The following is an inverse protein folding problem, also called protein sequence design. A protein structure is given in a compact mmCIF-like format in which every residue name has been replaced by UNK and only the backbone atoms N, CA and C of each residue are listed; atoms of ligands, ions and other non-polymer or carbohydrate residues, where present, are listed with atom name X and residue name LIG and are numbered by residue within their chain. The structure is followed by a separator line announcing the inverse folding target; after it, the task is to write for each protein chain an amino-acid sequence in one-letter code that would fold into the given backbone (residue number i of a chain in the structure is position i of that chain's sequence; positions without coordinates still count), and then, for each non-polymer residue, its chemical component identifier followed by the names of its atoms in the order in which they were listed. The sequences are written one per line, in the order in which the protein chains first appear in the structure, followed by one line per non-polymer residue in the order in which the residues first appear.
data_IF_309311462084
#
_entry.id   IF_309311462084
#
_cell.length_a   1.000
_cell.length_b   1.000
_cell.length_c   1.000
_cell.angle_alpha   90.00
_cell.angle_beta   90.00
_cell.angle_gamma   90.00
#
_symmetry.space_group_name_H-M   'P 1'
#
loop_
_entity.id
_entity.type
_entity.pdbx_description
1 polymer ?
#
# COMPACT_ATOMS: atom_id res chain seq x y z
N UNK A 1 7.99 -9.18 8.79
CA UNK A 1 7.05 -10.63 7.85
C UNK A 1 6.90 -10.24 6.36
N UNK A 2 6.74 -10.50 5.58
CA UNK A 2 6.70 -11.02 3.93
C UNK A 2 5.29 -10.53 3.51
N UNK A 3 5.07 -9.44 2.47
CA UNK A 3 3.43 -9.11 1.85
C UNK A 3 4.28 -9.68 0.48
N UNK A 4 3.28 -10.70 0.14
CA UNK A 4 3.22 -11.00 -1.63
C UNK A 4 2.13 -10.11 -2.28
N UNK A 5 2.22 -9.39 -3.32
CA UNK A 5 0.66 -9.27 -3.62
C UNK A 5 0.69 -10.03 -5.09
N UNK A 6 -0.35 -10.52 -5.28
CA UNK A 6 -1.26 -11.87 -6.38
C UNK A 6 -2.68 -11.09 -6.73
N UNK A 7 -2.96 -10.30 -7.81
CA UNK A 7 -4.23 -9.86 -8.29
C UNK A 7 -4.72 -10.57 -8.91
N UNK A 8 -5.34 -11.86 -8.45
CA UNK A 8 -5.92 -13.39 -8.74
C UNK A 8 -5.55 -14.30 -8.50
N UNK A 9 -6.74 -15.10 -8.46
CA UNK A 9 -6.37 -16.70 -8.53
C UNK A 9 -5.91 -17.63 -9.82
N UNK A 10 -6.61 -17.12 -10.52
CA UNK A 10 -6.78 -17.49 -11.88
C UNK A 10 -5.41 -16.82 -12.85
N UNK A 11 -4.56 -17.88 -13.85
CA UNK A 11 -3.61 -17.25 -14.43
C UNK A 11 -3.98 -15.84 -15.27
N UNK A 12 -5.18 -16.26 -15.92
CA UNK A 12 -5.81 -15.31 -17.09
C UNK A 12 -5.88 -13.89 -16.32
N UNK A 13 -6.73 -13.98 -15.39
CA UNK A 13 -6.80 -12.92 -14.72
C UNK A 13 -5.71 -12.18 -14.14
N UNK A 14 -4.79 -12.70 -13.19
CA UNK A 14 -3.56 -12.48 -12.54
C UNK A 14 -2.45 -11.78 -13.76
N UNK A 15 -2.45 -12.20 -14.96
CA UNK A 15 -1.46 -12.15 -15.99
C UNK A 15 -2.22 -10.57 -16.84
N UNK A 16 -3.45 -10.50 -16.86
CA UNK A 16 -4.12 -9.35 -16.97
C UNK A 16 -3.83 -8.28 -15.85
N UNK A 17 -4.18 -8.33 -15.11
CA UNK A 17 -3.41 -7.36 -14.01
C UNK A 17 -2.32 -6.87 -13.73
N UNK A 18 -1.63 -7.55 -14.04
CA UNK A 18 -0.20 -7.27 -13.55
C UNK A 18 0.75 -7.98 -14.90
N UNK A 19 0.96 -7.23 -15.86
CA UNK A 19 1.27 -6.75 -17.31
C UNK A 19 3.10 -7.65 -17.15
N UNK A 20 3.44 -8.33 -17.68
CA UNK A 20 4.61 -8.90 -18.05
C UNK A 20 4.86 -9.93 -17.30
N UNK A 21 4.39 -10.18 -16.13
CA UNK A 21 4.44 -11.25 -14.82
C UNK A 21 3.39 -12.42 -15.09
N UNK A 22 4.74 -13.53 -14.78
CA UNK A 22 3.68 -14.91 -15.55
C UNK A 22 3.40 -15.37 -13.70
N UNK A 23 2.31 -15.82 -14.17
CA UNK A 23 1.00 -16.61 -12.92
C UNK A 23 1.96 -17.60 -12.20
N UNK A 24 2.24 -18.61 -13.00
CA UNK A 24 2.66 -19.91 -12.50
C UNK A 24 4.77 -19.64 -12.05
N UNK A 25 4.81 -18.75 -12.46
CA UNK A 25 6.39 -18.37 -11.62
C UNK A 25 6.33 -17.80 -10.24
N UNK A 26 5.28 -16.57 -10.02
CA UNK A 26 4.89 -16.02 -8.93
C UNK A 26 4.26 -17.04 -7.78
N UNK A 27 3.26 -17.71 -8.41
CA UNK A 27 3.03 -18.51 -7.20
C UNK A 27 3.68 -19.57 -6.61
N UNK A 28 4.56 -20.01 -7.91
CA UNK A 28 5.90 -21.59 -7.34
C UNK A 28 6.99 -20.77 -6.77
N UNK A 29 7.28 -19.79 -6.77
CA UNK A 29 8.27 -19.05 -5.83
C UNK A 29 7.77 -18.33 -4.57
N UNK A 30 6.66 -18.22 -4.43
CA UNK A 30 5.90 -17.87 -3.03
C UNK A 30 5.70 -19.10 -2.50
N UNK A 31 5.69 -20.49 -2.88
CA UNK A 31 5.20 -21.41 -2.64
C UNK A 31 6.48 -21.83 -1.97
N UNK A 32 7.43 -21.93 -2.96
CA UNK A 32 9.35 -22.55 -2.47
C UNK A 32 9.75 -21.22 -1.26
N UNK A 33 9.24 -20.11 -1.17
CA UNK A 33 9.51 -19.17 0.23
C UNK A 33 9.18 -19.97 1.39
N UNK A 34 7.33 -20.38 1.24
CA UNK A 34 7.17 -20.63 2.48
C UNK A 34 7.12 -22.55 2.75
N UNK A 35 7.73 -23.31 1.76
CA UNK A 35 8.38 -24.49 2.32
C UNK A 35 9.89 -24.20 2.52
N UNK A 36 10.57 -23.24 2.49
CA UNK A 36 12.33 -22.92 2.90
C UNK A 36 12.23 -22.22 3.85
N UNK A 37 11.06 -21.51 4.65
CA UNK A 37 10.87 -20.83 5.70
C UNK A 37 9.92 -22.27 6.46
N UNK A 38 9.71 -23.43 6.42
CA UNK A 38 9.25 -23.96 7.47
C UNK A 38 10.16 -24.72 7.29
N UNK A 39 11.06 -25.59 6.68
CA UNK A 39 12.33 -26.17 6.47
C UNK A 39 13.08 -25.56 7.72
N UNK A 40 13.46 -23.76 8.26
CA UNK A 40 14.24 -23.88 8.82
C UNK A 40 13.42 -23.00 10.47
N UNK A 41 12.10 -23.65 10.46
CA UNK A 41 11.45 -23.23 11.66
C UNK A 41 11.11 -21.94 11.60
N UNK A 42 11.46 -20.94 10.72
CA UNK A 42 11.35 -19.56 10.65
C UNK A 42 9.95 -19.08 11.42
N UNK A 43 9.85 -18.04 12.15
CA UNK A 43 8.38 -17.87 12.75
C UNK A 43 7.88 -16.41 11.41
N UNK A 44 8.67 -16.44 10.60
CA UNK A 44 8.37 -15.61 9.42
C UNK A 44 6.65 -15.34 9.42
N UNK A 45 6.03 -14.52 9.51
CA UNK A 45 4.49 -13.91 8.53
C UNK A 45 4.97 -14.08 7.37
N UNK A 46 3.55 -14.62 6.50
CA UNK A 46 3.18 -14.06 5.42
C UNK A 46 2.09 -13.31 5.13
N UNK A 47 1.81 -11.96 4.19
CA UNK A 47 0.31 -11.84 4.06
C UNK A 47 0.53 -11.96 2.50
N UNK A 48 -0.35 -12.64 1.69
CA UNK A 48 -0.87 -12.68 0.11
C UNK A 48 -2.24 -11.72 0.14
N UNK A 49 -1.92 -10.49 -0.46
CA UNK A 49 -2.44 -9.19 -0.94
C UNK A 49 -3.17 -9.90 -2.17
N UNK A 50 -4.74 -9.45 -2.47
CA UNK A 50 -5.53 -9.31 -4.50
C UNK A 50 -6.52 -7.96 -3.87
N UNK A 51 -5.74 -7.16 -5.02
CA UNK A 51 -6.90 -6.11 -5.00
C UNK A 51 -8.13 -6.63 -5.74
N UNK A 52 -9.43 -6.39 -5.25
CA UNK A 52 -10.24 -6.18 -5.51
C UNK A 52 -10.70 -5.67 -7.12
N UNK A 53 -10.96 -6.53 -7.93
CA UNK A 53 -11.89 -5.72 -9.18
C UNK A 53 -13.08 -6.49 -9.56
N UNK A 54 -13.99 -5.97 -10.35
CA UNK A 54 -15.18 -6.28 -10.77
C UNK A 54 -15.22 -7.93 -11.55
N UNK A 55 -13.94 -7.94 -12.62
CA UNK A 55 -13.43 -9.50 -12.77
C UNK A 55 -12.90 -10.41 -12.03
N UNK A 56 -12.36 -10.11 -10.92
CA UNK A 56 -11.45 -11.33 -9.68
C UNK A 56 -12.58 -11.47 -8.65
N UNK A 57 -13.56 -10.89 -8.47
CA UNK A 57 -14.58 -11.08 -7.37
C UNK A 57 -14.55 -12.33 -7.29
N UNK A 58 -15.39 -13.41 -8.23
CA UNK A 58 -15.59 -14.74 -8.36
C UNK A 58 -14.19 -15.72 -7.64
N UNK A 59 -13.54 -15.04 -7.55
CA UNK A 59 -11.71 -15.68 -7.52
C UNK A 59 -11.70 -15.96 -6.03
N UNK A 60 -12.06 -14.66 -5.00
CA UNK A 60 -12.05 -14.42 -3.93
C UNK A 60 -12.07 -15.08 -2.74
N UNK A 61 -13.40 -16.31 -2.76
CA UNK A 61 -13.16 -17.21 -1.72
C UNK A 61 -12.18 -18.88 -2.18
N UNK A 62 -12.09 -18.93 -3.39
CA UNK A 62 -10.49 -19.92 -3.85
C UNK A 62 -9.40 -19.37 -3.64
N UNK A 63 -9.57 -18.09 -3.42
CA UNK A 63 -7.67 -17.15 -3.37
C UNK A 63 -7.75 -17.40 -1.68
N UNK A 64 -8.82 -16.84 -0.94
CA UNK A 64 -8.97 -17.20 0.77
C UNK A 64 -8.70 -18.51 1.00
N UNK A 65 -9.07 -19.45 0.74
CA UNK A 65 -8.82 -20.79 1.30
C UNK A 65 -7.89 -21.46 0.71
N UNK A 66 -7.13 -21.05 -0.27
CA UNK A 66 -5.70 -21.88 -0.63
C UNK A 66 -4.87 -21.09 -0.25
N UNK A 67 -4.92 -19.79 0.05
CA UNK A 67 -3.73 -18.68 1.03
C UNK A 67 -3.22 -19.47 2.43
N UNK A 68 -4.93 -19.20 3.11
CA UNK A 68 -5.39 -19.55 4.21
C UNK A 68 -4.84 -20.86 5.04
N UNK A 69 -4.81 -21.90 4.09
CA UNK A 69 -4.42 -23.21 3.84
C UNK A 69 -2.77 -23.31 4.40
N UNK A 70 -1.86 -22.35 4.05
CA UNK A 70 -0.97 -22.56 4.55
C UNK A 70 -0.74 -21.69 6.05
N UNK A 71 0.52 -22.51 6.82
CA UNK A 71 0.37 -22.32 8.65
C UNK A 71 1.19 -20.39 8.54
N UNK A 72 0.41 -19.86 9.44
CA UNK A 72 1.10 -18.21 9.45
C UNK A 72 1.17 -17.34 8.03
N UNK A 73 0.12 -17.77 7.00
CA UNK A 73 -0.22 -16.94 6.03
C UNK A 73 -1.18 -16.39 6.40
N UNK A 74 -1.96 -14.83 6.18
CA UNK A 74 -2.79 -14.37 6.12
C UNK A 74 -3.33 -13.79 4.81
N UNK A 75 -4.86 -13.91 4.24
CA UNK A 75 -5.27 -13.04 2.99
C UNK A 75 -5.92 -11.46 3.39
N UNK A 76 -5.24 -10.86 2.99
CA UNK A 76 -5.15 -9.38 2.89
C UNK A 76 -6.33 -9.00 1.12
N UNK A 77 -7.68 -8.54 1.01
CA UNK A 77 -8.02 -7.72 -0.03
C UNK A 77 -7.72 -6.04 0.27
N UNK A 78 -7.86 -5.42 -0.59
CA UNK A 78 -7.92 -4.23 -0.69
C UNK A 78 -8.72 -3.73 -2.21
N UNK A 79 -9.35 -2.83 -1.63
CA UNK A 79 -10.14 -1.67 -2.68
C UNK A 79 -9.03 -0.83 -3.35
N UNK A 80 -9.04 -0.84 -5.12
CA UNK A 80 -8.01 0.11 -5.91
C UNK A 80 -8.62 1.90 -5.25
N UNK A 81 -7.45 2.34 -5.51
CA UNK A 81 -7.78 3.92 -5.13
C UNK A 81 -7.04 4.32 -6.33
N UNK A 82 -7.08 5.59 -6.31
CA UNK A 82 -7.35 6.68 -7.75
C UNK A 82 -5.86 7.01 -6.78
N UNK A 83 -5.00 7.88 -8.04
CA UNK A 83 -4.00 8.39 -7.63
C UNK A 83 -4.40 9.83 -7.98
N UNK A 84 -3.43 10.31 -7.03
CA UNK A 84 -3.61 11.86 -7.33
C UNK A 84 -2.71 12.66 -8.69
N UNK A 85 -3.76 13.06 -9.10
CA UNK A 85 -3.11 13.64 -10.29
C UNK A 85 -4.13 13.13 -11.73
N UNK A 86 -4.73 12.18 -11.44
CA UNK A 86 -5.29 11.27 -12.78
C UNK A 86 -7.08 11.79 -12.64
N UNK A 87 -7.03 12.43 -12.59
CA UNK A 87 -8.82 13.49 -12.35
C UNK A 87 -9.49 13.24 -11.18
N UNK A 88 -9.14 12.74 -10.47
CA UNK A 88 -10.05 12.29 -8.96
C UNK A 88 -10.61 12.96 -8.31
N UNK A 89 -10.27 13.92 -8.24
CA UNK A 89 -10.59 15.38 -7.06
C UNK A 89 -10.46 15.23 -5.86
N UNK A 90 -10.33 16.49 -5.18
CA UNK A 90 -10.25 16.31 -3.64
C UNK A 90 -11.27 16.07 -2.78
N UNK A 91 -11.08 15.56 -1.51
CA UNK A 91 -11.90 15.65 -0.37
C UNK A 91 -11.52 16.63 0.26
N UNK A 92 -12.77 17.79 1.20
CA UNK A 92 -12.24 17.84 2.27
C UNK A 92 -12.94 17.41 3.77
N UNK A 93 -11.43 16.53 3.42
CA UNK A 93 -11.83 15.74 5.06
C UNK A 93 -10.50 15.53 5.68
N UNK A 94 -10.39 15.10 6.72
CA UNK A 94 -8.80 14.50 7.51
C UNK A 94 -8.36 13.41 6.69
N UNK A 95 -7.31 13.31 6.58
CA UNK A 95 -6.35 12.21 6.12
C UNK A 95 -6.28 10.91 6.23
N UNK A 96 -6.54 9.80 5.23
CA UNK A 96 -6.18 8.79 5.93
C UNK A 96 -5.29 8.10 6.93
N UNK A 97 -3.92 9.02 6.34
CA UNK A 97 -2.53 9.41 7.08
C UNK A 97 -2.31 10.49 7.98
N UNK A 98 -3.22 11.08 8.18
CA UNK A 98 -3.53 12.52 9.03
C UNK A 98 -3.37 12.41 10.77
N UNK A 99 -3.39 11.21 11.06
CA UNK A 99 -4.12 11.94 12.64
C UNK A 99 -2.76 10.51 13.34
N UNK A 100 -2.91 8.89 13.12
CA UNK A 100 -2.04 8.00 13.96
C UNK A 100 -0.75 7.68 13.31
N UNK A 101 -0.71 7.78 11.95
CA UNK A 101 0.30 6.64 10.86
C UNK A 101 0.45 7.61 10.03
N UNK A 102 1.72 8.82 10.23
CA UNK A 102 1.91 9.92 9.56
C UNK A 102 3.52 9.34 9.67
N UNK A 103 3.63 8.99 8.10
CA UNK A 103 4.58 8.70 7.27
C UNK A 103 5.95 9.32 6.47
N UNK A 104 7.40 9.15 6.70
CA UNK A 104 7.66 9.93 5.65
C UNK A 104 8.39 8.60 4.47
N UNK A 105 8.34 9.41 3.39
CA UNK A 105 8.55 8.56 2.09
C UNK A 105 10.30 9.12 1.39
N UNK A 106 10.83 8.10 1.12
CA UNK A 106 12.04 8.63 0.43
C UNK A 106 11.77 8.33 -1.08
N UNK A 107 12.26 8.87 -1.59
CA UNK A 107 12.76 8.91 -2.98
C UNK A 107 14.01 8.07 -3.34
N UNK A 108 14.36 7.18 -4.38
CA UNK A 108 16.09 6.48 -4.22
C UNK A 108 16.86 7.41 -4.43
N UNK A 109 16.69 9.01 -5.13
CA UNK A 109 17.60 9.73 -4.59
C UNK A 109 17.91 10.48 -3.67
N UNK A 110 17.16 9.90 -2.60
CA UNK A 110 17.00 10.64 -1.57
C UNK A 110 16.17 11.90 -0.38
N UNK A 111 15.65 12.34 -2.20
CA UNK A 111 14.08 13.64 -1.63
C UNK A 111 13.25 12.87 -1.04
N UNK A 112 12.69 14.00 0.00
CA UNK A 112 11.38 13.19 1.20
C UNK A 112 10.65 13.78 0.82
N UNK A 113 9.19 12.85 1.08
CA UNK A 113 7.89 13.68 0.81
C UNK A 113 7.15 12.71 2.25
N UNK A 114 5.97 13.33 2.45
CA UNK A 114 5.31 12.47 3.19
C UNK A 114 4.08 11.77 2.90
N UNK A 115 4.15 11.42 2.01
CA UNK A 115 2.72 10.69 1.51
C UNK A 115 3.53 9.74 -0.04
N UNK A 116 3.67 8.48 -0.29
CA UNK A 116 3.62 7.65 -1.43
C UNK A 116 2.49 8.19 -2.48
N UNK A 117 1.96 8.67 -2.32
CA UNK A 117 0.77 8.93 -3.27
C UNK A 117 1.57 10.12 -4.34
N UNK A 118 2.18 11.01 -3.05
CA UNK A 118 3.20 11.73 -4.47
C UNK A 118 4.37 11.25 -5.81
N UNK A 119 3.74 10.49 -6.25
CA UNK A 119 4.73 9.77 -7.54
C UNK A 119 5.23 11.03 -8.29
N UNK A 120 4.34 12.56 -8.41
CA UNK A 120 4.96 13.47 -9.49
C UNK A 120 5.76 14.29 -8.57
N UNK A 121 5.83 14.41 -7.50
CA UNK A 121 7.03 14.79 -6.54
C UNK A 121 6.53 16.53 -6.25
N UNK A 122 5.78 16.27 -6.30
CA UNK A 122 4.50 17.79 -6.09
C UNK A 122 4.60 18.20 -4.50
N UNK A 123 4.94 17.43 -3.53
CA UNK A 123 4.91 18.09 -2.44
C UNK A 123 6.25 17.67 -1.19
N UNK A 124 7.26 17.62 -2.29
CA UNK A 124 8.91 17.27 -1.61
C UNK A 124 8.95 18.20 -0.29
N UNK A 125 9.10 17.91 0.68
CA UNK A 125 9.55 17.98 1.78
C UNK A 125 10.79 18.52 2.59
N UNK A 126 11.93 17.05 1.62
CA UNK A 126 13.16 17.76 2.24
C UNK A 126 14.14 16.41 1.11
N UNK A 127 15.42 16.33 1.81
CA UNK A 127 16.21 15.33 1.23
C UNK A 127 17.06 14.61 1.80
N UNK A 128 17.38 13.46 2.25
CA UNK A 128 18.02 12.74 3.33
C UNK A 128 19.41 12.31 3.72
N UNK A 129 19.89 13.11 1.97
CA UNK A 129 21.28 13.02 2.30
C UNK A 129 21.60 14.06 2.17
N UNK A 130 21.10 15.50 2.92
CA UNK A 130 21.56 16.79 3.70
C UNK A 130 20.70 16.93 4.99
N UNK A 131 19.63 16.66 4.83
CA UNK A 131 19.47 16.19 6.66
C UNK A 131 18.83 15.09 6.70
N UNK A 132 18.85 14.64 8.40
CA UNK A 132 18.38 13.49 9.35
C UNK A 132 16.78 13.55 8.90
N UNK A 133 16.09 12.07 9.01
CA UNK A 133 14.66 12.11 9.02
C UNK A 133 14.36 12.80 10.36
N UNK A 134 14.87 12.98 11.50
CA UNK A 134 14.28 13.81 12.53
C UNK A 134 14.32 15.26 12.45
N UNK A 135 15.09 16.17 11.57
CA UNK A 135 15.34 17.20 10.98
C UNK A 135 14.23 17.75 10.23
N UNK A 136 13.94 16.59 9.25
CA UNK A 136 12.94 16.79 7.92
C UNK A 136 11.88 16.47 8.54
N UNK A 137 11.47 15.87 9.64
CA UNK A 137 10.66 15.38 10.52
C UNK A 137 9.50 16.46 11.29
N UNK A 138 10.82 17.16 12.02
CA UNK A 138 10.41 18.63 13.00
C UNK A 138 10.23 19.61 11.95
N UNK A 139 10.81 20.02 11.02
CA UNK A 139 11.17 21.31 10.08
C UNK A 139 9.22 21.53 10.30
N UNK A 140 8.93 23.02 10.10
CA UNK A 140 7.94 23.48 10.34
C UNK A 140 7.03 23.40 9.45
N UNK A 141 7.29 23.26 7.94
CA UNK A 141 6.72 22.92 6.81
C UNK A 141 5.98 21.16 7.15
N UNK A 142 6.56 20.74 7.76
CA UNK A 142 6.10 19.52 8.17
C UNK A 142 5.03 19.14 9.05
N UNK A 143 4.89 19.80 9.60
CA UNK A 143 4.56 20.44 11.01
C UNK A 143 3.37 21.18 10.90
N UNK A 144 2.69 22.21 9.63
CA UNK A 144 2.06 22.95 9.27
C UNK A 144 1.27 21.24 8.24
N UNK A 145 2.06 21.27 7.54
CA UNK A 145 1.04 20.05 6.95
C UNK A 145 0.09 18.67 7.92
N UNK A 146 1.12 18.62 8.22
CA UNK A 146 0.25 17.31 9.74
C UNK A 146 -0.97 18.06 9.84
N UNK A 147 -0.85 19.21 10.74
CA UNK A 147 -2.15 19.99 10.82
C UNK A 147 -3.33 20.31 9.77
N UNK A 148 -2.62 21.10 8.27
CA UNK A 148 -3.87 21.01 7.63
C UNK A 148 -4.09 19.85 7.38
N UNK A 149 -3.55 18.23 6.85
CA UNK A 149 -4.33 17.25 6.91
C UNK A 149 -5.64 16.38 7.73
N UNK A 150 -4.38 16.81 9.57
CA UNK A 150 -5.77 16.63 10.19
C UNK A 150 -7.36 17.41 9.88
N UNK A 151 -6.80 18.41 9.60
CA UNK A 151 -8.26 19.38 9.63
C UNK A 151 -9.15 19.49 8.43
N UNK A 152 -8.44 18.75 7.30
CA UNK A 152 -8.90 18.72 6.16
C UNK A 152 -8.83 19.65 5.12
N UNK A 153 -8.14 20.37 5.68
CA UNK A 153 -7.11 21.57 4.56
C UNK A 153 -6.19 21.34 3.57
N UNK A 154 -6.52 20.36 2.74
CA UNK A 154 -5.82 19.61 1.99
C UNK A 154 -5.69 20.46 0.61
N UNK A 155 -6.18 21.28 0.55
CA UNK A 155 -5.43 22.38 -0.80
C UNK A 155 -4.41 22.77 -0.52
N UNK A 156 -3.68 23.31 0.97
CA UNK A 156 -2.87 23.93 1.50
C UNK A 156 -1.25 23.08 0.62
N UNK A 157 -1.77 21.85 0.61
CA UNK A 157 -0.60 20.64 0.04
C UNK A 157 -0.77 20.74 -1.25
N UNK A 158 0.53 20.58 -2.41
CA UNK A 158 -0.18 20.39 -3.65
C UNK A 158 -0.59 18.85 -4.41
N UNK A 159 0.02 17.83 -3.58
CA UNK A 159 -0.18 16.42 -3.58
C UNK A 159 -1.75 16.38 -3.11
N UNK A 160 -2.29 16.92 -2.40
CA UNK A 160 -3.36 16.56 -2.17
C UNK A 160 -4.27 17.41 -1.93
N UNK A 161 -4.07 18.60 -2.84
CA UNK A 161 -5.37 19.05 -3.42
C UNK A 161 -6.31 18.75 -4.68
N UNK A 162 -5.74 17.53 -4.83
CA UNK A 162 -6.44 16.59 -5.84
C UNK A 162 -6.46 15.10 -5.55
N UNK A 163 -6.52 14.89 -4.33
CA UNK A 163 -6.26 13.50 -3.36
C UNK A 163 -7.77 13.27 -2.78
N UNK A 164 -8.34 12.18 -3.03
CA UNK A 164 -9.30 11.82 -2.47
C UNK A 164 -9.36 10.57 -1.44
N UNK A 165 -8.26 10.56 -0.69
CA UNK A 165 -8.24 9.21 0.14
C UNK A 165 -8.26 9.50 1.86
N UNK A 166 -9.26 9.69 2.50
CA UNK A 166 -9.55 10.06 3.27
C UNK A 166 -10.29 8.29 4.16
N UNK A 167 -10.45 8.55 5.63
CA UNK A 167 -11.01 7.83 6.79
C UNK A 167 -11.75 6.44 5.99
N UNK A 168 -12.54 6.91 5.08
CA UNK A 168 -14.06 6.50 4.41
C UNK A 168 -13.69 5.27 3.80
N UNK A 169 -12.56 5.28 2.59
CA UNK A 169 -11.83 3.87 1.79
C UNK A 169 -10.47 3.41 1.96
N UNK A 170 -10.49 3.34 3.29
CA UNK A 170 -9.63 2.37 3.74
C UNK A 170 -10.46 1.16 4.18
N UNK A 171 -10.97 0.32 3.74
CA UNK A 171 -11.43 -1.42 3.76
C UNK A 171 -10.75 -2.09 3.44
N UNK A 172 -9.61 -2.20 4.71
CA UNK A 172 -9.09 -3.93 4.83
C UNK A 172 -9.50 -5.25 4.85
N UNK A 173 -10.00 -5.71 4.48
CA UNK A 173 -10.73 -6.88 4.50
C UNK A 173 -9.81 -8.02 4.82
N UNK A 174 -9.67 -8.96 5.83
CA UNK A 174 -8.54 -9.80 5.96
C UNK A 174 -9.46 -11.35 6.87
N UNK A 175 -8.43 -12.12 5.73
CA UNK A 175 -8.86 -13.50 6.04
C UNK A 175 -7.87 -14.56 6.76
N UNK A 176 -7.57 -14.36 7.54
CA UNK A 176 -6.80 -15.72 8.00
C UNK A 176 -6.78 -16.44 9.61
N UNK A 177 -6.21 -17.21 9.99
CA UNK A 177 -5.98 -18.03 11.37
C UNK A 177 -5.44 -17.99 11.92
N UNK A 178 -5.68 -17.94 13.67
CA UNK A 178 -4.63 -17.39 14.54
C UNK A 178 -3.31 -17.86 14.41
#
# INVERSE_FOLDING_TARGET
GIRFSIDGFRKETFEKHRIGLSYNRVVSSVLGFLEAREKREHSCFVEVRMIRFPNNEDERDAFAMFWSSFPRVKVCFTTPYYWPSTGQGSVQAPCVRGEDDFELYYYTDGRTTMCCMDWQEKAVLGDGNKYTTREIWNHPLAKSWRQALRNGDRHLIPVCSDCNQDLSRDAHFEVGTD
#
